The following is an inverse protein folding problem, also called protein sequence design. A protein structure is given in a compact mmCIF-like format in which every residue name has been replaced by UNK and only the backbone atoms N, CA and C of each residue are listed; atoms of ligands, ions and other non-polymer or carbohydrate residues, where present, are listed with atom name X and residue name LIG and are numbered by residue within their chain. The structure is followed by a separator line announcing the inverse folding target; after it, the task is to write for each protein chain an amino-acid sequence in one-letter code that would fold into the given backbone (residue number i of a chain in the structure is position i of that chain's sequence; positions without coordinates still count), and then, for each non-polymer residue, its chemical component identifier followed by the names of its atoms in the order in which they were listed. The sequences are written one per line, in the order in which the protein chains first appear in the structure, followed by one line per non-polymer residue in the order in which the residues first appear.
data_IF_993478455571
#
_entry.id   IF_993478455571
#
_cell.length_a   1.000
_cell.length_b   1.000
_cell.length_c   1.000
_cell.angle_alpha   90.00
_cell.angle_beta   90.00
_cell.angle_gamma   90.00
#
_symmetry.space_group_name_H-M   'P 1'
#
loop_
_entity.id
_entity.type
_entity.pdbx_description
1 polymer ?
#
# COMPACT_ATOMS: atom_id res chain seq x y z
N UNK A 1 -2.44 -21.15 9.05
CA UNK A 1 -2.28 -19.88 9.21
C UNK A 1 -0.82 -19.35 10.38
N UNK A 2 -0.02 -19.71 9.41
CA UNK A 2 1.48 -19.00 10.09
C UNK A 2 1.24 -17.37 10.44
N UNK A 3 1.34 -17.51 11.89
CA UNK A 3 1.40 -15.97 12.40
C UNK A 3 2.83 -15.82 12.46
N UNK A 4 3.21 -14.83 11.58
CA UNK A 4 4.30 -14.34 11.22
C UNK A 4 5.34 -14.00 12.68
N UNK A 5 5.87 -14.22 13.18
CA UNK A 5 7.05 -13.77 14.44
C UNK A 5 7.22 -12.67 14.16
N UNK A 6 7.64 -11.70 15.16
CA UNK A 6 7.52 -10.23 15.17
C UNK A 6 8.67 -9.83 14.72
N UNK A 7 9.17 -9.34 13.52
CA UNK A 7 10.25 -8.74 12.75
C UNK A 7 11.16 -7.78 14.31
N UNK A 8 12.49 -8.16 14.35
CA UNK A 8 13.12 -6.84 15.16
C UNK A 8 12.63 -5.66 15.03
N UNK A 9 12.02 -5.00 16.19
CA UNK A 9 11.47 -4.13 15.89
C UNK A 9 13.05 -3.01 16.26
N UNK A 10 13.12 -2.18 15.20
CA UNK A 10 14.16 -1.15 14.28
C UNK A 10 13.31 0.06 15.33
N UNK A 11 14.83 0.70 15.82
CA UNK A 11 14.40 1.92 16.50
C UNK A 11 13.86 2.55 16.33
N UNK A 12 12.83 3.50 17.26
CA UNK A 12 12.13 4.38 16.23
C UNK A 12 12.07 5.44 15.59
N UNK A 13 13.85 6.21 16.03
CA UNK A 13 14.28 7.12 14.92
C UNK A 13 14.38 6.62 13.25
N UNK A 14 14.64 4.38 13.86
CA UNK A 14 14.76 4.53 12.30
C UNK A 14 13.23 4.09 11.28
N UNK A 15 12.46 4.43 12.12
CA UNK A 15 11.16 3.42 11.46
C UNK A 15 10.84 4.86 10.90
N UNK A 16 11.04 6.04 11.71
CA UNK A 16 10.19 7.56 11.21
C UNK A 16 11.00 7.53 10.16
N UNK A 17 12.12 6.92 9.70
CA UNK A 17 12.85 7.77 8.22
C UNK A 17 12.32 6.42 7.20
N UNK A 18 12.00 5.32 7.19
CA UNK A 18 11.84 4.19 6.72
C UNK A 18 10.51 3.45 6.62
N UNK A 19 10.55 3.82 7.77
CA UNK A 19 8.35 2.55 7.77
C UNK A 19 7.70 3.48 7.09
N UNK A 20 6.94 2.37 6.83
CA UNK A 20 6.05 2.19 6.09
C UNK A 20 5.64 2.80 4.29
N UNK A 21 7.20 3.08 3.82
CA UNK A 21 7.30 3.39 2.42
C UNK A 21 7.23 1.65 2.10
N UNK A 22 6.05 1.97 0.62
CA UNK A 22 5.81 1.27 0.32
C UNK A 22 6.31 1.60 -1.75
N UNK A 23 7.13 1.37 -2.26
CA UNK A 23 7.70 1.56 -3.18
C UNK A 23 7.04 1.25 -4.50
N UNK A 24 6.69 2.04 -5.82
CA UNK A 24 6.32 1.80 -7.13
C UNK A 24 7.13 0.68 -7.84
N UNK A 25 6.98 0.20 -8.94
CA UNK A 25 7.38 -0.78 -9.58
C UNK A 25 9.15 0.24 -10.79
N UNK A 26 8.69 1.67 -10.49
CA UNK A 26 9.89 1.89 -11.09
C UNK A 26 11.44 2.47 -10.04
N UNK A 27 11.21 1.55 -9.03
CA UNK A 27 12.50 1.83 -7.71
C UNK A 27 13.07 3.04 -7.36
N UNK A 28 11.70 4.07 -7.13
CA UNK A 28 12.41 5.42 -7.12
C UNK A 28 12.91 5.23 -5.26
N UNK A 29 14.13 6.18 -4.56
CA UNK A 29 14.47 5.96 -3.59
C UNK A 29 13.51 7.03 -2.44
N UNK A 30 12.78 8.06 -3.45
CA UNK A 30 12.27 9.10 -2.35
C UNK A 30 10.26 8.34 -2.39
N UNK A 31 9.62 9.12 -1.91
CA UNK A 31 8.65 8.79 -1.77
C UNK A 31 7.91 9.43 -3.03
N UNK A 32 6.95 8.70 -3.47
CA UNK A 32 6.42 9.25 -5.11
C UNK A 32 4.99 10.04 -4.18
N UNK A 33 4.69 11.16 -5.27
CA UNK A 33 3.27 12.01 -4.89
C UNK A 33 2.45 11.60 -5.91
N UNK A 34 1.35 11.08 -5.61
CA UNK A 34 0.37 10.24 -6.28
C UNK A 34 -1.00 11.67 -6.61
N UNK A 35 -0.86 12.42 -6.96
CA UNK A 35 -1.77 13.71 -6.99
C UNK A 35 -2.91 13.21 -8.39
N UNK A 36 -3.89 12.53 -7.71
CA UNK A 36 -4.96 12.19 -8.32
C UNK A 36 -6.00 11.89 -6.98
N UNK A 37 -7.45 12.18 -7.48
CA UNK A 37 -8.41 11.76 -7.23
C UNK A 37 -9.60 10.28 -7.09
N UNK A 38 -8.78 9.60 -7.96
CA UNK A 38 -9.93 8.48 -8.59
C UNK A 38 -8.10 7.50 -9.03
N UNK A 39 -8.99 6.46 -9.27
CA UNK A 39 -8.28 5.04 -10.09
C UNK A 39 -9.03 4.12 -11.10
N UNK A 40 -8.82 3.51 -11.58
CA UNK A 40 -9.20 3.30 -12.93
C UNK A 40 -9.22 1.13 -12.45
N UNK A 41 -9.87 0.59 -12.70
CA UNK A 41 -10.45 -0.71 -12.30
C UNK A 41 -10.22 -1.29 -13.79
N UNK A 42 -9.47 -2.79 -13.82
CA UNK A 42 -9.45 -3.71 -14.89
C UNK A 42 -10.48 -3.82 -15.25
N UNK A 43 -11.84 -4.22 -14.24
CA UNK A 43 -13.15 -4.62 -14.69
C UNK A 43 -14.69 -4.15 -13.91
N UNK A 44 -15.73 -4.13 -14.04
CA UNK A 44 -16.54 -3.85 -13.35
C UNK A 44 -16.49 -4.48 -11.68
N UNK A 45 -16.54 -5.68 -12.25
CA UNK A 45 -16.59 -6.79 -10.83
C UNK A 45 -15.26 -6.61 -10.27
N UNK A 46 -14.61 -6.21 -10.47
CA UNK A 46 -13.21 -5.61 -9.72
C UNK A 46 -13.72 -4.41 -8.98
N UNK A 47 -13.95 -3.24 -9.38
CA UNK A 47 -14.35 -2.61 -8.85
C UNK A 47 -15.54 -2.64 -7.62
N UNK A 48 -16.31 -4.03 -8.01
CA UNK A 48 -17.85 -4.51 -7.19
C UNK A 48 -16.80 -4.94 -5.76
N UNK A 49 -15.66 -5.83 -6.07
CA UNK A 49 -14.84 -6.15 -4.96
C UNK A 49 -14.60 -5.16 -3.96
N UNK A 50 -14.11 -3.63 -4.71
CA UNK A 50 -13.31 -3.25 -3.51
C UNK A 50 -14.46 -2.81 -2.73
N UNK A 51 -15.44 -2.41 -3.54
CA UNK A 51 -16.47 -1.41 -3.11
C UNK A 51 -17.17 -2.68 -1.89
N UNK A 52 -17.14 -3.65 -1.48
CA UNK A 52 -17.16 -4.63 -0.56
C UNK A 52 -16.21 -4.96 0.18
N UNK A 53 -15.18 -4.59 0.10
CA UNK A 53 -14.03 -4.50 1.11
C UNK A 53 -13.70 -6.20 0.83
N UNK A 54 -14.02 -7.07 -0.29
CA UNK A 54 -13.24 -8.25 -0.48
C UNK A 54 -12.19 -8.10 -1.61
N UNK A 55 -11.54 -7.12 -2.17
CA UNK A 55 -10.35 -6.57 -2.29
C UNK A 55 -10.05 -5.22 -2.08
N UNK A 56 -8.66 -5.26 -1.56
CA UNK A 56 -7.91 -4.26 -0.75
C UNK A 56 -7.28 -3.16 -2.65
N UNK A 57 -8.21 -2.32 -3.03
CA UNK A 57 -8.03 -1.03 -3.88
C UNK A 57 -8.20 0.11 -3.23
N UNK A 58 -7.29 0.98 -3.65
CA UNK A 58 -7.60 2.16 -4.02
C UNK A 58 -9.02 3.23 -4.14
N UNK A 59 -9.76 3.75 -3.77
CA UNK A 59 -11.05 3.98 -4.49
C UNK A 59 -11.24 5.45 -5.40
N UNK A 60 -11.26 6.39 -4.73
CA UNK A 60 -11.32 7.71 -4.23
C UNK A 60 -10.13 8.61 -3.59
#
# INVERSE_FOLDING_TARGET
MVRKTSKPSWRTATNLVRGGTNRSEFAETNEAIFITSGYVYESAEQAQRAFKNQEDRYIY
#
